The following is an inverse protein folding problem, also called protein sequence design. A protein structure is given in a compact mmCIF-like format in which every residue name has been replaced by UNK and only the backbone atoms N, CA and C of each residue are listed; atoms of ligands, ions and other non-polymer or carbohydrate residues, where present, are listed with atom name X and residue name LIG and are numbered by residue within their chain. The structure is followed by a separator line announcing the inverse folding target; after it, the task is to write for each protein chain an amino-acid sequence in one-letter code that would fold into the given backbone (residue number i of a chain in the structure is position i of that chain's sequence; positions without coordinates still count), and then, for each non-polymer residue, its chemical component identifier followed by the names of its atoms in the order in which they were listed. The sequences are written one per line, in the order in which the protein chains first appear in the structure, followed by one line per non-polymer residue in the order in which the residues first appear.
data_IF_551786914705
#
_entry.id   IF_551786914705
#
_cell.length_a   1.000
_cell.length_b   1.000
_cell.length_c   1.000
_cell.angle_alpha   90.00
_cell.angle_beta   90.00
_cell.angle_gamma   90.00
#
_symmetry.space_group_name_H-M   'P 1'
#
loop_
_entity.id
_entity.type
_entity.pdbx_description
1 polymer ?
#
# COMPACT_ATOMS: atom_id res chain seq x y z
N UNK A 1 30.25 36.83 35.61
CA UNK A 1 31.91 37.63 34.87
C UNK A 1 32.23 37.41 33.45
N UNK A 2 31.96 38.03 32.77
CA UNK A 2 32.67 38.85 31.78
C UNK A 2 32.88 38.02 30.27
N UNK A 3 32.55 38.41 29.13
CA UNK A 3 32.99 39.29 28.72
C UNK A 3 32.21 39.20 26.95
N UNK A 4 31.48 40.75 27.11
CA UNK A 4 30.66 41.03 25.51
C UNK A 4 31.98 41.10 24.09
N UNK A 5 31.81 40.94 23.46
CA UNK A 5 32.88 41.63 22.42
C UNK A 5 32.30 41.69 21.29
N UNK A 6 31.50 42.77 21.27
CA UNK A 6 31.02 43.81 19.99
C UNK A 6 32.31 43.96 18.74
N UNK A 7 31.98 44.12 17.31
CA UNK A 7 32.98 44.49 16.71
C UNK A 7 32.31 45.13 15.96
N UNK A 8 32.55 46.42 14.98
CA UNK A 8 31.40 46.78 14.38
C UNK A 8 32.40 47.09 12.86
N UNK A 9 31.19 47.06 12.14
CA UNK A 9 30.94 48.45 11.07
C UNK A 9 32.90 48.68 9.99
N UNK A 10 32.43 48.17 8.87
CA UNK A 10 32.51 49.51 8.14
C UNK A 10 32.45 49.69 6.37
N UNK A 11 31.30 49.98 5.53
CA UNK A 11 30.50 50.05 4.99
C UNK A 11 31.63 50.68 3.68
N UNK A 12 31.72 50.70 2.30
CA UNK A 12 32.11 51.34 1.37
C UNK A 12 31.18 51.38 0.14
N UNK A 13 30.48 52.56 0.06
CA UNK A 13 29.96 52.91 -0.91
C UNK A 13 30.63 53.37 -2.60
N UNK A 14 30.23 53.22 -3.22
CA UNK A 14 30.76 53.69 -4.82
C UNK A 14 30.58 52.94 -6.20
N UNK A 15 28.99 53.37 -6.61
CA UNK A 15 28.89 53.92 -7.95
C UNK A 15 29.17 53.70 -8.81
N UNK A 16 28.49 53.15 -9.74
CA UNK A 16 28.18 54.42 -11.62
C UNK A 16 28.12 53.22 -12.76
N UNK A 17 26.99 53.24 -12.91
CA UNK A 17 26.62 53.41 -14.02
C UNK A 17 27.54 52.91 -15.57
N UNK A 18 26.56 52.39 -16.57
CA UNK A 18 27.03 52.08 -17.54
C UNK A 18 25.79 51.66 -18.05
N UNK A 19 24.99 52.20 -19.00
CA UNK A 19 24.06 51.99 -20.14
C UNK A 19 24.47 51.27 -21.45
N UNK A 20 23.72 49.98 -21.64
CA UNK A 20 23.52 49.12 -22.71
C UNK A 20 22.31 48.57 -23.47
N UNK A 21 21.88 49.58 -23.93
CA UNK A 21 20.55 48.96 -24.64
C UNK A 21 21.31 48.32 -25.97
N UNK A 22 20.86 46.85 -25.74
CA UNK A 22 21.08 45.26 -26.89
C UNK A 22 19.04 45.42 -27.15
N UNK A 23 19.49 45.31 -28.70
CA UNK A 23 18.24 45.48 -29.44
C UNK A 23 18.10 43.76 -29.42
N UNK A 24 16.24 43.93 -29.28
CA UNK A 24 15.62 42.55 -28.79
C UNK A 24 15.38 42.46 -30.46
N UNK A 25 16.45 41.22 -31.14
CA UNK A 25 15.69 40.72 -32.41
C UNK A 25 14.53 39.34 -31.98
N UNK A 26 13.24 39.97 -32.42
CA UNK A 26 12.47 38.93 -32.18
C UNK A 26 12.83 37.80 -33.31
N UNK A 27 13.42 36.75 -32.84
CA UNK A 27 13.05 35.53 -34.08
C UNK A 27 11.22 34.85 -33.20
N UNK A 28 10.98 34.89 -34.56
CA UNK A 28 9.61 33.94 -34.18
C UNK A 28 10.24 32.29 -34.40
N UNK A 29 9.85 31.97 -33.19
CA UNK A 29 10.19 30.17 -33.07
C UNK A 29 8.34 30.14 -33.09
N UNK A 30 7.80 29.46 -34.02
CA UNK A 30 6.70 28.27 -34.72
C UNK A 30 6.84 27.31 -33.70
N UNK A 31 5.85 27.74 -32.35
CA UNK A 31 5.84 26.70 -31.60
C UNK A 31 4.66 25.37 -32.09
N UNK A 32 5.45 24.41 -32.45
CA UNK A 32 5.08 23.10 -32.75
C UNK A 32 4.07 22.63 -31.46
N UNK A 33 3.13 22.80 -31.15
CA UNK A 33 1.76 22.03 -30.13
C UNK A 33 2.31 20.61 -30.27
N UNK A 34 3.22 20.07 -29.30
CA UNK A 34 3.53 19.08 -28.76
C UNK A 34 2.05 18.53 -28.38
N UNK A 35 0.85 17.71 -28.58
CA UNK A 35 0.40 17.38 -28.52
C UNK A 35 0.78 15.98 -27.64
N UNK A 36 0.42 16.29 -26.18
CA UNK A 36 0.95 15.72 -24.87
C UNK A 36 -0.13 14.78 -24.86
N UNK A 37 -0.02 13.10 -25.15
CA UNK A 37 -0.93 12.31 -24.78
C UNK A 37 -1.05 11.57 -23.99
N UNK A 38 -2.36 12.94 -23.20
CA UNK A 38 -2.89 12.30 -21.99
C UNK A 38 -2.91 11.33 -21.77
N UNK A 39 -2.22 10.11 -21.13
CA UNK A 39 -2.38 8.73 -21.11
C UNK A 39 -3.46 8.50 -19.99
N UNK A 40 -4.31 8.24 -20.20
CA UNK A 40 -5.63 8.05 -19.87
C UNK A 40 -5.09 7.01 -18.78
N UNK A 41 -5.39 7.71 -17.92
CA UNK A 41 -5.32 7.75 -15.94
C UNK A 41 -6.58 6.61 -15.92
N UNK A 42 -5.95 5.64 -15.72
CA UNK A 42 -6.79 4.52 -15.46
C UNK A 42 -7.04 4.61 -13.92
N UNK A 43 -8.06 5.45 -13.31
CA UNK A 43 -8.66 5.63 -12.13
C UNK A 43 -8.62 4.58 -11.07
N UNK A 44 -8.02 4.33 -10.42
CA UNK A 44 -7.31 2.94 -9.60
C UNK A 44 -8.29 3.56 -8.34
N UNK A 45 -9.58 2.34 -8.35
CA UNK A 45 -10.64 2.44 -7.42
C UNK A 45 -10.28 2.47 -5.70
N UNK A 46 -10.69 3.16 -5.10
CA UNK A 46 -10.66 3.10 -3.75
C UNK A 46 -10.89 1.82 -3.23
N UNK A 47 -9.86 1.49 -2.41
CA UNK A 47 -10.33 -0.01 -1.19
C UNK A 47 -11.75 0.43 -0.86
N UNK A 48 -12.88 -0.41 -0.67
CA UNK A 48 -13.84 -0.08 0.09
C UNK A 48 -13.63 -1.07 1.89
N UNK A 49 -14.01 -0.45 2.14
CA UNK A 49 -13.54 -0.11 4.13
C UNK A 49 -14.52 -0.56 4.77
N UNK A 50 -13.78 -1.51 5.41
CA UNK A 50 -14.54 -2.25 6.29
C UNK A 50 -13.76 -2.25 7.80
N UNK A 51 -14.92 -2.45 8.90
CA UNK A 51 -15.08 -2.37 10.19
C UNK A 51 -14.67 -4.20 10.98
N UNK A 52 -15.04 -4.17 11.70
CA UNK A 52 -15.18 -5.91 12.70
C UNK A 52 -15.81 -6.63 11.89
N UNK A 53 -17.52 -6.01 11.74
CA UNK A 53 -18.01 -6.74 11.29
C UNK A 53 -17.97 -6.93 9.55
N UNK A 54 -17.83 -5.81 9.08
CA UNK A 54 -17.53 -6.15 7.32
C UNK A 54 -16.60 -7.06 7.12
N UNK A 55 -15.28 -7.08 8.18
CA UNK A 55 -14.66 -8.46 8.03
C UNK A 55 -15.08 -9.88 8.28
N UNK A 56 -16.14 -9.72 9.34
CA UNK A 56 -16.72 -10.93 9.48
C UNK A 56 -17.96 -11.34 8.09
N UNK A 57 -18.23 -10.59 7.41
CA UNK A 57 -18.97 -10.55 6.18
C UNK A 57 -17.91 -10.92 4.81
N UNK A 58 -16.72 -10.48 4.90
CA UNK A 58 -15.50 -10.74 3.76
C UNK A 58 -15.27 -12.14 4.04
N UNK A 59 -15.07 -13.03 5.11
CA UNK A 59 -14.90 -14.31 5.77
C UNK A 59 -16.44 -15.03 5.61
N UNK A 60 -17.36 -14.75 5.51
CA UNK A 60 -18.79 -15.19 4.88
C UNK A 60 -18.83 -14.98 3.15
N UNK A 61 -18.44 -13.74 2.97
CA UNK A 61 -18.10 -14.19 1.49
C UNK A 61 -17.90 -15.14 0.55
N UNK A 62 -16.59 -15.58 0.97
CA UNK A 62 -15.27 -16.42 1.06
C UNK A 62 -15.90 -17.87 1.08
N UNK A 63 -16.84 -17.89 1.99
CA UNK A 63 -17.44 -19.22 2.45
C UNK A 63 -17.13 -20.64 1.21
N UNK A 64 -16.64 -21.49 1.29
CA UNK A 64 -16.56 -22.45 0.04
C UNK A 64 -15.09 -22.23 -0.26
N UNK A 65 -14.30 -21.69 -0.10
CA UNK A 65 -13.22 -21.26 -1.12
C UNK A 65 -12.20 -21.13 -0.12
N UNK A 66 -11.00 -21.91 -0.56
CA UNK A 66 -9.69 -21.56 0.21
C UNK A 66 -9.21 -20.07 0.09
N UNK A 67 -9.11 -19.64 1.16
CA UNK A 67 -8.73 -18.16 1.44
C UNK A 67 -7.31 -17.49 2.28
N UNK A 68 -6.70 -16.37 1.88
CA UNK A 68 -5.42 -15.78 2.42
C UNK A 68 -6.14 -14.52 2.66
N UNK A 69 -5.97 -14.00 3.84
CA UNK A 69 -6.30 -12.67 4.07
C UNK A 69 -4.63 -12.16 4.41
N UNK A 70 -4.41 -11.09 3.82
CA UNK A 70 -2.37 -10.39 4.04
C UNK A 70 -3.26 -9.20 4.48
N UNK A 71 -2.61 -8.50 5.73
CA UNK A 71 -2.58 -7.53 6.09
C UNK A 71 -1.60 -6.63 6.27
N UNK A 72 -1.36 -4.78 5.67
CA UNK A 72 -0.18 -4.59 4.79
C UNK A 72 -0.44 -2.46 5.22
N UNK A 73 0.36 -2.17 5.26
CA UNK A 73 0.18 -0.74 5.15
C UNK A 73 1.15 0.05 3.67
N UNK A 74 1.18 1.05 3.89
CA UNK A 74 1.73 2.00 2.98
C UNK A 74 3.35 2.42 3.41
N UNK A 75 3.41 2.07 4.63
CA UNK A 75 4.77 2.95 5.91
C UNK A 75 5.50 1.65 6.25
N UNK A 76 4.47 0.15 5.81
CA UNK A 76 5.43 -1.28 6.24
C UNK A 76 6.45 -1.62 4.88
N UNK A 77 7.54 -1.43 5.22
CA UNK A 77 8.50 -1.97 4.24
C UNK A 77 8.41 -3.41 4.05
N UNK A 78 8.60 -4.07 4.91
CA UNK A 78 8.24 -5.57 4.67
C UNK A 78 7.13 -5.78 4.14
N UNK A 79 6.03 -5.21 4.64
CA UNK A 79 4.48 -5.24 3.45
C UNK A 79 4.77 -5.52 2.02
N UNK A 80 5.41 -3.91 1.47
CA UNK A 80 6.25 -3.44 0.57
C UNK A 80 6.94 -4.67 -0.53
N UNK A 81 8.02 -5.29 -0.21
CA UNK A 81 8.88 -5.98 -0.16
C UNK A 81 8.00 -7.69 -0.45
N UNK A 82 6.88 -7.94 0.38
CA UNK A 82 6.39 -9.35 -0.10
C UNK A 82 4.83 -9.16 -0.80
N UNK A 83 4.90 -8.10 -1.42
CA UNK A 83 3.51 -7.49 -2.21
C UNK A 83 3.69 -8.33 -3.60
N UNK A 84 4.90 -8.07 -3.80
CA UNK A 84 5.05 -8.63 -6.01
C UNK A 84 4.93 -10.19 -5.12
N UNK A 85 5.65 -11.17 -4.72
CA UNK A 85 5.51 -12.18 -4.04
C UNK A 85 3.70 -12.46 -4.47
N UNK A 86 3.42 -11.63 -3.51
CA UNK A 86 1.91 -12.16 -2.89
C UNK A 86 0.64 -12.25 -4.52
N UNK A 87 0.85 -11.21 -5.63
CA UNK A 87 0.40 -11.24 -6.36
C UNK A 87 0.95 -12.57 -7.37
N UNK A 88 1.67 -13.16 -7.47
CA UNK A 88 2.54 -13.98 -8.12
C UNK A 88 2.63 -15.64 -7.62
N UNK A 89 1.89 -15.66 -6.45
CA UNK A 89 1.19 -16.82 -5.54
C UNK A 89 -0.28 -16.61 -6.23
N UNK A 90 -0.94 -15.44 -5.79
CA UNK A 90 -2.33 -15.50 -6.37
C UNK A 90 -2.62 -16.06 -7.36
N UNK A 91 -1.36 -15.42 -8.46
CA UNK A 91 -1.65 -15.76 -9.53
C UNK A 91 -1.51 -17.23 -10.26
N UNK A 92 -0.85 -18.04 -9.44
CA UNK A 92 -0.39 -19.45 -9.39
C UNK A 92 -1.29 -19.98 -8.44
N UNK A 93 -2.21 -19.95 -7.53
CA UNK A 93 -2.74 -21.13 -6.95
C UNK A 93 -4.35 -20.65 -7.31
N UNK A 94 -4.70 -19.35 -8.22
CA UNK A 94 -5.63 -18.77 -8.75
C UNK A 94 -6.47 -20.27 -9.45
N UNK A 95 -5.68 -20.72 -10.37
CA UNK A 95 -6.49 -22.31 -11.02
C UNK A 95 -7.18 -23.45 -9.82
N UNK A 96 -6.43 -23.42 -9.01
CA UNK A 96 -6.79 -24.39 -7.85
C UNK A 96 -7.56 -23.89 -6.95
N UNK A 97 -8.63 -22.08 -7.23
CA UNK A 97 -9.57 -21.81 -6.73
C UNK A 97 -9.14 -21.02 -5.17
N UNK A 98 -7.82 -20.73 -4.98
CA UNK A 98 -6.97 -20.15 -3.99
C UNK A 98 -8.22 -18.85 -4.30
N UNK A 99 -8.47 -17.86 -3.29
CA UNK A 99 -8.58 -16.15 -3.03
C UNK A 99 -7.51 -15.68 -2.21
N UNK A 100 -7.31 -14.48 -2.59
CA UNK A 100 -6.41 -13.57 -1.85
C UNK A 100 -7.20 -12.49 -1.77
N UNK A 101 -6.83 -12.18 -0.24
CA UNK A 101 -7.44 -10.59 -0.02
C UNK A 101 -7.27 -9.35 0.43
N UNK A 102 -6.29 -8.63 0.08
CA UNK A 102 -5.84 -7.60 0.83
C UNK A 102 -6.52 -6.37 1.83
N UNK A 103 -5.93 -6.40 2.71
CA UNK A 103 -6.58 -5.59 4.28
C UNK A 103 -5.68 -4.46 4.65
N UNK A 104 -6.02 -3.18 4.17
CA UNK A 104 -4.70 -2.37 4.38
C UNK A 104 -5.37 -1.42 5.79
N UNK A 105 -4.24 -1.10 6.23
CA UNK A 105 -4.35 -0.37 7.81
C UNK A 105 -3.55 0.53 7.67
N UNK A 106 -3.32 1.22 6.83
CA UNK A 106 -3.24 3.06 6.72
C UNK A 106 -4.55 3.56 7.55
N UNK A 107 -4.54 5.09 7.96
CA UNK A 107 -5.57 5.57 8.40
C UNK A 107 -6.28 6.27 7.21
N UNK A 108 -7.42 7.35 7.76
CA UNK A 108 -7.88 7.58 6.35
C UNK A 108 -7.23 8.92 5.77
N UNK A 109 -6.29 9.63 6.46
CA UNK A 109 -5.37 10.47 5.91
C UNK A 109 -4.73 10.31 4.95
N UNK A 110 -4.31 9.21 4.83
CA UNK A 110 -2.74 8.32 3.49
C UNK A 110 -4.00 8.15 2.88
N UNK A 111 -4.70 8.14 2.32
CA UNK A 111 -5.58 7.53 1.07
C UNK A 111 -4.75 7.92 -0.33
N UNK A 112 -4.03 8.78 -0.18
CA UNK A 112 -3.38 9.36 -1.29
C UNK A 112 -2.24 8.12 -1.43
N UNK A 113 -1.69 8.14 -0.20
CA UNK A 113 -0.39 6.84 -0.71
C UNK A 113 -1.07 5.16 -0.57
N UNK A 114 -1.85 4.87 -0.54
CA UNK A 114 -2.68 3.82 -0.68
C UNK A 114 -3.39 3.99 -1.79
N UNK A 115 -3.24 4.43 -2.42
CA UNK A 115 -3.61 4.69 -4.13
C UNK A 115 -2.33 4.96 -5.05
N UNK A 116 -1.73 5.25 -4.58
CA UNK A 116 0.38 5.00 -5.05
C UNK A 116 0.46 4.24 -4.62
N UNK A 117 0.11 2.95 -3.69
CA UNK A 117 0.94 1.86 -3.78
C UNK A 117 0.36 1.43 -4.27
N UNK A 118 -1.19 1.17 -4.69
CA UNK A 118 -1.96 -0.05 -5.66
C UNK A 118 -1.75 0.40 -7.40
N UNK A 119 -1.28 1.89 -7.39
CA UNK A 119 -1.03 2.02 -8.60
C UNK A 119 0.84 1.27 -9.39
N UNK A 120 1.24 1.60 -8.24
CA UNK A 120 2.68 0.83 -8.06
C UNK A 120 2.75 -0.58 -8.37
N UNK A 121 2.10 -0.96 -7.51
CA UNK A 121 2.20 -2.50 -7.11
C UNK A 121 1.10 -3.54 -8.13
N UNK A 122 0.17 -2.76 -8.45
CA UNK A 122 -1.08 -2.95 -9.54
C UNK A 122 -1.62 -4.40 -8.36
N UNK A 123 -2.01 -4.42 -7.62
CA UNK A 123 -2.90 -6.26 -6.93
C UNK A 123 -3.63 -6.53 -7.89
N UNK A 124 -3.29 -7.97 -8.24
CA UNK A 124 -4.31 -9.01 -8.76
C UNK A 124 -5.53 -9.20 -7.72
N UNK A 125 -5.56 -8.75 -6.65
CA UNK A 125 -7.01 -9.70 -5.66
C UNK A 125 -7.23 -8.52 -4.78
N UNK A 126 -8.69 -8.50 -4.68
CA UNK A 126 -9.39 -7.80 -4.06
C UNK A 126 -8.60 -6.75 -2.74
N UNK A 127 -8.63 -5.40 -2.40
CA UNK A 127 -8.20 -5.06 -1.34
C UNK A 127 -8.84 -4.28 -0.74
N UNK A 128 -8.96 -4.15 0.43
CA UNK A 128 -9.86 -3.50 1.54
C UNK A 128 -9.44 -2.57 2.42
N UNK A 129 -9.98 -1.37 3.22
CA UNK A 129 -9.58 -0.69 4.08
C UNK A 129 -9.53 -1.15 5.28
N UNK A 130 -8.99 -0.81 6.56
CA UNK A 130 -9.85 -0.07 7.45
C UNK A 130 -10.09 0.55 8.10
N UNK A 131 -11.46 0.66 8.80
CA UNK A 131 -12.26 1.86 8.96
C UNK A 131 -11.46 2.58 10.53
N UNK A 132 -11.28 3.87 10.31
CA UNK A 132 -10.29 4.61 11.49
C UNK A 132 -11.11 4.21 12.43
N UNK A 133 -10.46 3.95 13.95
CA UNK A 133 -11.17 3.62 15.19
C UNK A 133 -12.06 2.25 14.99
N UNK A 134 -11.89 1.48 16.57
CA UNK A 134 -12.43 0.14 16.45
C UNK A 134 -11.12 -0.70 16.82
N UNK A 135 -9.97 -0.59 16.60
CA UNK A 135 -8.57 -1.25 16.13
C UNK A 135 -8.68 -2.48 17.27
N UNK A 136 -9.11 -2.20 18.81
CA UNK A 136 -9.45 -3.50 19.29
C UNK A 136 -10.22 -4.76 18.92
N UNK A 137 -11.77 -4.41 19.05
CA UNK A 137 -12.58 -5.10 17.90
C UNK A 137 -12.28 -5.71 16.81
N UNK A 138 -11.57 -4.84 15.75
CA UNK A 138 -11.43 -5.43 14.50
C UNK A 138 -10.09 -6.57 15.15
N UNK A 139 -9.10 -6.34 15.23
CA UNK A 139 -8.10 -7.06 15.70
C UNK A 139 -8.41 -8.61 16.48
N UNK A 140 -9.75 -8.20 17.10
CA UNK A 140 -10.18 -9.33 17.98
C UNK A 140 -11.58 -9.86 17.07
N UNK A 141 -11.76 -9.76 16.16
CA UNK A 141 -12.68 -10.12 15.42
C UNK A 141 -11.68 -10.75 14.27
N UNK A 142 -10.45 -10.28 13.37
CA UNK A 142 -9.48 -11.16 12.87
C UNK A 142 -8.79 -12.31 13.45
N UNK A 143 -8.05 -12.32 14.77
CA UNK A 143 -7.28 -13.15 15.60
C UNK A 143 -7.19 -12.42 17.27
N UNK A 144 -7.89 -13.30 18.49
CA UNK A 144 -7.73 -12.64 19.25
C UNK A 144 -6.13 -12.49 20.28
N UNK A 145 -4.97 -13.19 19.35
CA UNK A 145 -3.65 -13.40 19.95
C UNK A 145 -2.95 -12.41 18.61
N UNK A 146 -3.63 -11.46 18.15
CA UNK A 146 -2.87 -10.97 16.79
C UNK A 146 -2.67 -9.55 17.40
N UNK A 147 -1.80 -8.94 17.97
CA UNK A 147 -1.52 -7.58 18.42
C UNK A 147 -1.63 -6.23 17.03
N UNK A 148 -1.82 -7.05 16.23
CA UNK A 148 -2.09 -5.71 14.87
C UNK A 148 -0.53 -5.33 14.08
N UNK A 149 0.29 -6.13 14.77
CA UNK A 149 1.62 -6.18 14.02
C UNK A 149 1.63 -6.35 12.55
N UNK A 150 2.14 -5.77 11.52
CA UNK A 150 2.35 -6.37 9.93
C UNK A 150 3.70 -6.37 9.52
N UNK A 151 3.78 -7.17 8.37
CA UNK A 151 3.07 -7.93 7.88
C UNK A 151 2.83 -9.24 8.41
N UNK A 152 1.13 -9.27 8.53
CA UNK A 152 0.48 -10.18 8.78
C UNK A 152 -0.63 -11.06 7.54
N UNK A 153 -0.73 -12.80 7.97
CA UNK A 153 -1.56 -13.35 6.63
C UNK A 153 -2.00 -14.48 7.44
N UNK A 154 -3.71 -14.56 7.43
CA UNK A 154 -3.99 -15.58 7.67
C UNK A 154 -4.91 -16.74 6.75
N UNK A 155 -4.83 -17.78 6.83
CA UNK A 155 -5.54 -18.50 5.87
C UNK A 155 -6.52 -19.44 6.66
N UNK A 156 -7.82 -19.31 5.34
CA UNK A 156 -8.72 -19.89 6.12
C UNK A 156 -8.93 -21.31 4.84
N UNK A 157 -9.38 -22.46 5.71
CA UNK A 157 -10.12 -23.34 4.53
C UNK A 157 -11.65 -22.96 4.58
N UNK A 158 -12.00 -24.44 3.29
CA UNK A 158 -13.07 -23.85 2.87
C UNK A 158 -14.26 -23.71 3.43
N UNK A 159 -14.47 -24.48 4.65
CA UNK A 159 -15.26 -24.47 6.02
C UNK A 159 -15.61 -23.01 6.65
N UNK A 160 -14.39 -22.06 6.34
CA UNK A 160 -14.32 -21.00 6.97
C UNK A 160 -13.34 -20.98 8.32
N UNK A 161 -13.08 -21.50 8.67
CA UNK A 161 -12.09 -22.17 9.86
C UNK A 161 -10.47 -21.22 9.36
N UNK A 162 -9.83 -20.85 10.19
CA UNK A 162 -9.10 -20.42 10.53
C UNK A 162 -7.94 -21.57 10.95
N UNK A 163 -7.20 -21.37 9.86
CA UNK A 163 -5.73 -22.97 10.15
C UNK A 163 -4.42 -22.95 9.89
N UNK A 164 -4.14 -21.55 9.71
CA UNK A 164 -2.83 -21.06 9.50
C UNK A 164 -2.81 -19.38 9.68
N UNK A 165 -1.67 -18.71 9.91
CA UNK A 165 -1.22 -17.64 10.03
C UNK A 165 0.04 -17.09 10.08
N UNK A 166 0.50 -16.44 9.35
CA UNK A 166 2.27 -15.92 9.06
C UNK A 166 2.22 -14.17 9.84
N UNK A 167 2.86 -14.01 10.75
CA UNK A 167 3.10 -12.86 11.98
C UNK A 167 4.47 -12.56 11.68
N UNK A 168 4.65 -10.85 10.89
CA UNK A 168 6.30 -10.52 10.61
C UNK A 168 6.30 -10.94 9.11
N UNK A 169 7.77 -10.85 8.53
CA UNK A 169 8.37 -11.03 6.81
C UNK A 169 8.28 -12.84 7.17
N UNK A 170 7.81 -13.05 6.01
CA UNK A 170 8.25 -14.30 5.29
C UNK A 170 8.44 -14.42 4.06
N UNK A 171 9.09 -15.63 3.58
CA UNK A 171 9.49 -16.06 2.54
C UNK A 171 8.54 -16.87 1.66
N UNK A 172 8.65 -16.81 0.20
CA UNK A 172 8.07 -17.46 -0.73
C UNK A 172 7.54 -18.94 -0.16
N UNK A 173 8.81 -19.21 -0.10
CA UNK A 173 8.66 -21.24 0.49
C UNK A 173 7.51 -21.40 1.36
N UNK A 174 7.59 -20.39 2.79
CA UNK A 174 6.76 -20.08 3.67
C UNK A 174 5.43 -19.90 3.60
N UNK A 175 5.16 -19.24 2.51
CA UNK A 175 4.09 -18.75 2.09
C UNK A 175 3.18 -20.29 1.12
N UNK A 176 3.95 -20.40 0.46
CA UNK A 176 3.76 -21.94 -0.69
C UNK A 176 3.48 -23.12 0.09
N UNK A 177 4.00 -23.24 1.25
CA UNK A 177 3.63 -24.20 2.56
C UNK A 177 2.23 -24.05 2.82
N UNK A 178 2.22 -22.97 3.55
CA UNK A 178 1.13 -22.59 4.53
C UNK A 178 -0.14 -22.80 2.96
N UNK A 179 -0.11 -22.19 1.45
CA UNK A 179 -1.38 -22.21 0.78
C UNK A 179 -1.77 -23.76 0.26
N UNK A 180 -0.55 -24.19 0.40
CA UNK A 180 -0.55 -25.65 -0.09
C UNK A 180 -1.73 -26.49 1.43
N UNK A 181 -1.14 -26.21 2.50
CA UNK A 181 -2.44 -26.41 3.30
C UNK A 181 -3.59 -26.15 3.29
N UNK A 182 -3.93 -25.30 3.20
CA UNK A 182 -5.17 -24.52 2.96
C UNK A 182 -5.61 -24.97 1.66
N UNK A 183 -5.17 -25.21 0.76
CA UNK A 183 -5.93 -25.93 -0.81
C UNK A 183 -6.14 -27.55 -0.10
N UNK A 184 -5.37 -28.37 0.68
CA UNK A 184 -5.61 -30.28 1.17
C UNK A 184 -6.47 -30.01 2.05
N UNK A 185 -6.73 -29.11 2.87
CA UNK A 185 -7.66 -28.92 4.07
C UNK A 185 -9.19 -28.79 3.48
N UNK A 186 -9.78 -29.17 2.40
CA UNK A 186 -10.93 -28.90 2.21
C UNK A 186 -11.22 -30.18 0.86
N UNK A 187 -10.22 -30.99 1.14
CA UNK A 187 -10.48 -32.43 0.06
C UNK A 187 -10.68 -33.87 0.66
N UNK A 188 -11.47 -33.31 1.90
CA UNK A 188 -11.69 -34.61 2.48
C UNK A 188 -13.25 -34.39 2.60
N UNK A 189 -14.23 -35.38 1.94
CA UNK A 189 -15.41 -36.20 2.31
C UNK A 189 -15.48 -37.52 2.66
#
# INVERSE_FOLDING_TARGET
MTKIGRVAMAGVLMAAMCGGAVPQTRSGASGTSGTGGAGKVVAVKDPEMIDAAGYQALLAKYKGQPLVITFWATWCEPCRAEYPMLNELAKQYAPQGLKVVGVNLDQDGDLILTRRFMARYKPIFPNYRKTDGGEKEFIGAVYPGWNGAIPASFFYARDGRQIGKLLGESDRDTYDAAIRTVLSSGSGN
#
